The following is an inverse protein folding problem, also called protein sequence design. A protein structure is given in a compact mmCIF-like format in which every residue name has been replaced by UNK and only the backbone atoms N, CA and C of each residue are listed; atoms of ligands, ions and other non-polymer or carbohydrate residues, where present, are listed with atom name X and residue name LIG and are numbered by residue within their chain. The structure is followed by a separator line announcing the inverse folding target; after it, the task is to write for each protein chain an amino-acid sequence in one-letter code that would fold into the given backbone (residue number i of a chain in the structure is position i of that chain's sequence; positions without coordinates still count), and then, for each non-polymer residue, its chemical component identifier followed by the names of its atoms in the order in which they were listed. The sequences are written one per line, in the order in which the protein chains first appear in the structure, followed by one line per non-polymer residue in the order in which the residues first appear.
data_IF_808747195036
#
_entry.id   IF_808747195036
#
_cell.length_a   1.000
_cell.length_b   1.000
_cell.length_c   1.000
_cell.angle_alpha   90.00
_cell.angle_beta   90.00
_cell.angle_gamma   90.00
#
_symmetry.space_group_name_H-M   'P 1'
#
loop_
_entity.id
_entity.type
_entity.pdbx_description
1 polymer ?
#
# COMPACT_ATOMS: atom_id res chain seq x y z
N UNK A 1 -26.62 -14.58 27.75
CA UNK A 1 -25.71 -14.75 26.53
C UNK A 1 -24.28 -14.66 27.11
N UNK A 2 -23.77 -15.91 26.30
CA UNK A 2 -22.10 -15.49 26.89
C UNK A 2 -21.30 -14.81 26.65
N UNK A 3 -20.86 -14.24 27.26
CA UNK A 3 -19.80 -13.04 27.08
C UNK A 3 -18.44 -13.15 26.54
N UNK A 4 -18.84 -13.87 25.09
CA UNK A 4 -17.45 -14.61 24.59
C UNK A 4 -16.37 -13.29 24.07
N UNK A 5 -15.21 -13.48 23.82
CA UNK A 5 -14.23 -12.62 23.74
C UNK A 5 -13.00 -12.91 22.80
N UNK A 6 -12.77 -11.80 22.13
CA UNK A 6 -12.08 -12.75 21.31
C UNK A 6 -10.21 -11.55 22.01
N UNK A 7 -9.29 -12.05 21.72
CA UNK A 7 -7.81 -11.15 21.27
C UNK A 7 -7.92 -10.80 20.36
N UNK A 8 -7.54 -9.50 19.82
CA UNK A 8 -7.49 -8.71 18.24
C UNK A 8 -6.13 -8.33 18.62
N UNK A 9 -5.45 -8.78 17.43
CA UNK A 9 -4.20 -7.45 17.20
C UNK A 9 -4.66 -6.52 16.23
N UNK A 10 -4.52 -5.42 16.46
CA UNK A 10 -4.86 -3.99 15.76
C UNK A 10 -4.24 -3.51 13.92
N UNK A 11 -4.75 -3.19 13.43
CA UNK A 11 -4.94 -2.95 12.35
C UNK A 11 -4.41 -1.11 12.35
N UNK A 12 -3.32 -0.45 11.86
CA UNK A 12 -4.07 0.77 11.94
C UNK A 12 -4.05 1.54 10.47
N UNK A 13 -5.15 2.43 10.30
CA UNK A 13 -4.93 3.42 9.06
C UNK A 13 -3.72 4.21 8.91
N UNK A 14 -3.31 4.69 8.11
CA UNK A 14 -2.30 5.60 8.09
C UNK A 14 -2.29 6.87 9.01
N UNK A 15 -3.84 7.22 8.49
CA UNK A 15 -4.64 8.58 9.13
C UNK A 15 -4.86 8.45 10.85
N UNK A 16 -4.64 7.35 11.75
CA UNK A 16 -4.68 7.19 12.75
C UNK A 16 -3.10 6.81 13.54
N UNK A 17 -2.00 7.23 12.90
CA UNK A 17 -0.57 6.93 13.16
C UNK A 17 0.12 8.60 13.19
N UNK A 18 0.65 8.81 13.73
CA UNK A 18 1.70 10.12 14.00
C UNK A 18 2.59 10.86 12.19
N UNK A 19 2.39 9.14 11.92
CA UNK A 19 3.16 9.39 10.04
C UNK A 19 1.78 9.87 9.35
N UNK A 20 0.81 9.86 9.62
CA UNK A 20 -0.01 10.39 8.51
C UNK A 20 -0.57 9.49 7.33
N UNK A 21 -1.53 9.57 6.26
CA UNK A 21 -1.33 9.53 5.13
C UNK A 21 -0.54 10.09 4.48
N UNK A 22 0.25 9.68 3.24
CA UNK A 22 1.04 10.15 2.88
C UNK A 22 0.55 9.63 0.97
N UNK A 23 0.99 10.52 0.61
CA UNK A 23 0.59 10.69 -0.87
C UNK A 23 0.87 8.94 -2.05
N UNK A 24 2.16 8.26 -1.18
CA UNK A 24 2.58 7.36 -1.83
C UNK A 24 2.02 6.39 -1.31
N UNK A 25 1.01 6.35 -0.53
CA UNK A 25 0.06 5.41 0.11
C UNK A 25 -0.80 4.84 -0.59
N UNK A 26 -1.33 3.67 -0.50
CA UNK A 26 -2.64 2.90 -1.12
C UNK A 26 -3.54 3.29 -0.25
N UNK A 27 -4.98 3.44 -0.76
CA UNK A 27 -6.54 4.11 -0.10
C UNK A 27 -6.60 2.56 0.35
N UNK A 28 -6.12 1.55 0.44
CA UNK A 28 -6.46 0.04 1.42
C UNK A 28 -5.54 0.09 2.18
N UNK A 29 -4.16 0.43 2.08
CA UNK A 29 -3.01 0.28 2.87
C UNK A 29 -3.60 0.51 4.71
N UNK A 30 -3.33 -0.73 5.31
CA UNK A 30 -3.01 -0.71 6.62
C UNK A 30 -1.89 -0.81 7.14
N UNK A 31 -1.65 -1.03 8.34
CA UNK A 31 -0.11 -0.84 9.15
C UNK A 31 -0.44 -2.02 10.31
N UNK A 32 0.04 -3.40 9.63
CA UNK A 32 0.18 -4.31 11.11
C UNK A 32 0.79 -3.55 12.73
N UNK A 33 -0.13 -3.83 13.18
CA UNK A 33 0.57 -3.56 15.03
C UNK A 33 0.82 -4.46 15.91
N UNK A 34 2.16 -4.09 16.84
CA UNK A 34 2.32 -4.68 17.99
C UNK A 34 1.25 -4.47 18.92
N UNK A 35 -0.17 -3.80 18.79
CA UNK A 35 -0.97 -3.95 19.69
C UNK A 35 -1.71 -4.68 19.54
N UNK A 36 -2.45 -5.45 20.81
CA UNK A 36 -3.35 -6.71 20.90
C UNK A 36 -4.07 -6.14 22.42
N UNK A 37 -5.66 -6.52 22.01
CA UNK A 37 -6.43 -5.69 22.99
C UNK A 37 -7.94 -6.82 22.98
N UNK A 38 -8.47 -7.10 24.17
CA UNK A 38 -9.26 -8.34 23.81
C UNK A 38 -10.53 -7.11 23.99
N UNK A 39 -11.48 -8.12 22.89
CA UNK A 39 -12.68 -7.58 22.77
C UNK A 39 -13.75 -8.40 22.52
N UNK A 40 -15.03 -7.76 22.55
CA UNK A 40 -16.10 -8.43 22.83
C UNK A 40 -16.45 -8.92 21.14
N UNK A 41 -17.46 -10.32 20.67
CA UNK A 41 -17.23 -10.68 19.82
C UNK A 41 -18.13 -9.77 18.98
N UNK A 42 -19.23 -9.52 19.49
CA UNK A 42 -20.38 -8.00 19.33
C UNK A 42 -19.93 -7.03 18.75
N UNK A 43 -19.16 -6.55 18.59
CA UNK A 43 -18.24 -5.75 17.70
C UNK A 43 -17.87 -6.18 16.27
N UNK A 44 -17.83 -7.24 16.30
CA UNK A 44 -16.75 -8.03 14.66
C UNK A 44 -18.69 -7.44 13.94
N UNK A 45 -18.30 -6.08 12.82
CA UNK A 45 -19.08 -6.50 11.83
C UNK A 45 -19.61 -7.62 10.35
N UNK A 46 -17.78 -7.78 10.28
CA UNK A 46 -17.80 -8.46 9.06
C UNK A 46 -16.22 -9.07 9.03
N UNK A 47 -16.46 -9.85 7.92
CA UNK A 47 -14.97 -10.31 7.62
C UNK A 47 -14.13 -9.46 6.54
N UNK A 48 -12.99 -9.33 6.64
CA UNK A 48 -12.33 -8.95 5.66
C UNK A 48 -11.09 -9.28 5.40
N UNK A 49 -10.08 -9.33 4.18
CA UNK A 49 -8.60 -9.65 4.11
C UNK A 49 -7.53 -8.23 4.01
N UNK A 50 -6.67 -8.74 4.83
CA UNK A 50 -5.50 -7.84 5.02
C UNK A 50 -4.17 -8.84 4.41
N UNK A 51 -3.84 -8.64 3.37
CA UNK A 51 -3.03 -9.36 2.68
C UNK A 51 -1.32 -8.58 2.62
N UNK A 52 -0.53 -9.41 2.54
CA UNK A 52 0.83 -8.54 2.06
C UNK A 52 1.14 -7.48 1.12
N UNK A 53 1.97 -6.84 0.90
CA UNK A 53 1.61 -6.20 -0.74
C UNK A 53 2.23 -6.89 -2.01
N UNK A 54 2.78 -7.90 -1.95
CA UNK A 54 3.03 -8.59 -3.07
C UNK A 54 1.89 -9.90 -3.67
N UNK A 55 1.30 -10.04 -2.25
CA UNK A 55 -0.21 -11.12 -2.57
C UNK A 55 -1.21 -10.25 -3.13
N UNK A 56 -1.30 -8.99 -2.77
CA UNK A 56 -2.58 -7.88 -3.10
C UNK A 56 -2.09 -7.18 -4.33
N UNK A 57 -0.77 -6.86 -4.90
CA UNK A 57 -0.58 -6.99 -6.30
C UNK A 57 -0.78 -8.23 -7.29
N UNK A 58 -0.57 -9.67 -6.87
CA UNK A 58 -1.30 -10.47 -7.83
C UNK A 58 -2.54 -10.28 -7.64
N UNK A 59 -4.00 -9.97 -7.31
CA UNK A 59 -4.75 -9.78 -7.58
C UNK A 59 -5.37 -9.63 -8.74
N UNK A 60 -6.13 -10.40 -9.26
CA UNK A 60 -6.49 -10.25 -10.57
C UNK A 60 -7.60 -8.91 -10.43
N UNK A 61 -8.74 -8.81 -9.34
CA UNK A 61 -9.18 -7.74 -9.02
C UNK A 61 -9.41 -7.59 -7.76
N UNK A 62 -9.62 -6.36 -6.76
CA UNK A 62 -9.63 -5.85 -5.53
C UNK A 62 -11.12 -5.64 -5.04
N UNK A 63 -11.93 -6.45 -4.61
CA UNK A 63 -13.09 -6.22 -4.16
C UNK A 63 -13.01 -5.18 -2.88
N UNK A 64 -14.03 -4.93 -2.13
CA UNK A 64 -14.20 -3.51 -1.40
C UNK A 64 -13.49 -4.32 0.21
N UNK A 65 -13.77 -5.68 0.78
CA UNK A 65 -13.16 -5.97 1.26
C UNK A 65 -11.71 -6.33 1.66
N UNK A 66 -10.87 -6.25 0.82
CA UNK A 66 -9.26 -6.51 0.30
C UNK A 66 -8.86 -5.18 0.66
N UNK A 67 -8.21 -5.62 1.60
CA UNK A 67 -7.36 -4.78 2.36
C UNK A 67 -5.42 -5.15 2.11
N UNK A 68 -4.28 -4.15 2.73
CA UNK A 68 -2.94 -4.56 2.24
C UNK A 68 -2.07 -3.90 3.26
N UNK A 69 -0.66 -4.63 3.79
CA UNK A 69 0.21 -4.02 4.70
C UNK A 69 1.14 -4.98 4.29
N UNK A 70 2.36 -3.60 4.22
CA UNK A 70 3.54 -3.75 4.23
C UNK A 70 4.63 -2.84 4.76
N UNK A 71 3.95 -2.44 6.21
CA UNK A 71 4.82 -1.37 7.25
C UNK A 71 4.29 -2.30 8.66
N UNK A 72 4.66 -2.83 9.42
CA UNK A 72 4.35 -2.86 11.06
C UNK A 72 4.40 -1.46 11.50
N UNK A 73 3.34 -1.26 12.75
CA UNK A 73 3.65 -0.08 13.52
C UNK A 73 3.91 -0.55 14.91
N UNK A 74 4.86 -0.10 15.37
CA UNK A 74 5.27 0.18 17.05
C UNK A 74 4.64 0.89 17.52
N UNK A 75 3.71 0.59 18.09
CA UNK A 75 2.39 1.54 19.18
C UNK A 75 3.16 2.09 19.93
N UNK A 76 3.74 1.43 20.73
CA UNK A 76 4.60 2.08 21.70
C UNK A 76 5.40 3.39 21.36
N UNK A 77 6.66 2.70 20.29
CA UNK A 77 7.36 3.48 20.35
C UNK A 77 7.09 4.74 18.85
N UNK A 78 5.82 4.60 18.46
CA UNK A 78 5.34 5.20 17.20
C UNK A 78 5.89 5.61 15.80
N UNK A 79 6.69 4.28 15.70
CA UNK A 79 7.74 3.91 14.61
C UNK A 79 6.98 3.01 13.32
N UNK A 80 7.67 3.25 12.48
CA UNK A 80 7.06 2.09 11.14
C UNK A 80 8.47 1.52 10.69
N UNK A 81 8.10 0.24 10.58
CA UNK A 81 9.34 -0.74 10.11
C UNK A 81 8.80 -1.69 8.87
N UNK A 82 9.52 -1.84 8.10
CA UNK A 82 10.95 -0.94 7.58
C UNK A 82 10.83 0.44 7.79
N UNK A 83 12.19 0.97 8.01
CA UNK A 83 12.27 2.73 7.86
C UNK A 83 12.32 3.00 6.69
N UNK A 84 12.77 2.24 5.55
CA UNK A 84 13.13 2.65 4.23
C UNK A 84 12.38 0.83 3.35
N UNK A 85 11.80 1.55 2.00
CA UNK A 85 11.58 0.25 1.55
C UNK A 85 12.21 1.07 0.05
N UNK A 86 11.78 -0.17 -1.12
CA UNK A 86 12.59 0.19 -2.66
C UNK A 86 11.43 1.40 -3.35
N UNK A 87 12.28 2.76 -4.04
CA UNK A 87 11.92 3.44 -4.40
C UNK A 87 12.12 3.29 -6.11
N UNK A 88 10.84 4.27 -6.69
CA UNK A 88 10.76 3.85 -7.94
C UNK A 88 10.75 5.53 -8.53
N UNK A 89 11.01 6.26 -9.64
CA UNK A 89 10.38 7.00 -10.57
C UNK A 89 11.57 8.56 -10.06
N UNK A 90 11.22 9.31 -10.36
CA UNK A 90 12.53 10.30 -10.70
C UNK A 90 11.45 10.97 -9.40
N UNK A 91 10.43 11.06 -8.62
CA UNK A 91 9.87 11.19 -7.59
C UNK A 91 10.59 10.90 -6.42
N UNK A 92 11.35 9.32 -6.12
CA UNK A 92 12.05 8.70 -5.62
C UNK A 92 11.01 8.39 -4.34
N UNK A 93 9.47 7.40 -4.72
CA UNK A 93 8.82 7.35 -3.73
C UNK A 93 8.21 5.55 -3.91
N UNK A 94 8.04 5.15 -2.85
CA UNK A 94 7.87 3.34 -2.77
C UNK A 94 6.87 3.36 -4.08
N UNK A 95 6.43 2.25 -4.30
CA UNK A 95 5.11 1.62 -5.31
C UNK A 95 4.04 1.74 -4.66
N UNK A 96 3.06 2.91 -4.96
CA UNK A 96 1.72 3.02 -4.98
C UNK A 96 0.76 2.39 -5.67
N UNK A 97 0.21 1.18 -5.42
CA UNK A 97 -1.10 0.10 -6.50
C UNK A 97 -1.31 0.75 -7.22
N UNK A 98 -1.87 2.14 -6.38
CA UNK A 98 -3.54 2.72 -6.73
C UNK A 98 -2.86 3.47 -8.31
N UNK A 99 -1.46 3.81 -8.18
CA UNK A 99 -1.34 4.72 -9.11
C UNK A 99 -0.47 3.61 -10.70
N UNK A 100 -0.45 4.58 -11.68
CA UNK A 100 -0.28 3.68 -13.42
C UNK A 100 1.10 4.22 -13.16
N UNK A 101 2.33 3.17 -13.48
CA UNK A 101 3.76 3.45 -13.42
C UNK A 101 3.49 2.57 -15.33
N UNK A 102 4.79 3.17 -15.83
CA UNK A 102 5.44 2.17 -17.03
C UNK A 102 6.77 2.17 -16.68
N UNK A 103 7.47 1.17 -17.29
CA UNK A 103 8.73 0.61 -17.47
C UNK A 103 9.55 1.17 -18.54
N UNK A 104 10.59 1.82 -18.37
CA UNK A 104 11.60 2.42 -19.32
C UNK A 104 12.40 1.06 -19.38
N UNK A 105 12.50 0.99 -20.88
CA UNK A 105 12.89 -0.42 -22.28
C UNK A 105 14.26 0.18 -21.61
N UNK A 106 15.54 1.13 -21.37
CA UNK A 106 16.39 1.20 -21.28
C UNK A 106 17.21 1.15 -20.35
N UNK A 107 16.50 1.81 -18.92
CA UNK A 107 17.17 1.59 -17.37
C UNK A 107 16.57 0.69 -16.60
N UNK A 108 15.42 -0.28 -17.11
CA UNK A 108 14.36 -0.94 -16.28
C UNK A 108 14.10 -0.55 -15.10
N UNK A 109 13.80 0.92 -14.86
CA UNK A 109 13.33 1.53 -13.98
C UNK A 109 11.76 1.56 -13.95
N UNK A 110 10.88 2.39 -13.03
CA UNK A 110 9.30 2.77 -13.35
C UNK A 110 8.91 4.15 -13.19
N UNK A 111 8.16 4.35 -13.98
CA UNK A 111 8.06 5.55 -14.07
C UNK A 111 6.74 6.33 -13.59
N UNK A 112 5.58 7.36 -12.59
CA UNK A 112 4.39 7.04 -12.70
C UNK A 112 4.11 8.23 -13.73
N UNK A 113 2.77 7.62 -14.67
CA UNK A 113 2.56 8.60 -16.06
C UNK A 113 2.69 9.73 -15.58
N UNK A 114 2.19 10.26 -14.45
CA UNK A 114 2.01 11.88 -14.32
C UNK A 114 3.28 12.96 -13.94
N UNK A 115 4.66 11.68 -12.97
CA UNK A 115 5.51 12.51 -13.38
C UNK A 115 6.00 12.79 -14.62
N UNK A 116 5.86 12.11 -15.64
CA UNK A 116 6.79 12.25 -16.80
C UNK A 116 5.62 12.68 -17.75
N UNK A 117 4.33 13.37 -17.58
CA UNK A 117 3.64 13.94 -18.41
C UNK A 117 2.90 13.13 -19.09
N UNK A 118 2.71 11.56 -19.33
CA UNK A 118 2.05 10.62 -20.00
C UNK A 118 0.51 10.85 -19.71
N UNK A 119 -1.14 10.46 -20.29
CA UNK A 119 -1.45 10.06 -19.81
C UNK A 119 -1.78 8.59 -20.18
N UNK A 120 -3.30 8.28 -19.71
CA UNK A 120 -3.21 6.74 -19.30
C UNK A 120 -3.67 6.02 -20.82
N UNK A 121 -4.16 7.46 -21.89
CA UNK A 121 -4.65 7.24 -22.99
C UNK A 121 -3.51 6.91 -24.23
N UNK A 122 -2.08 7.69 -23.86
CA UNK A 122 -0.96 7.24 -24.45
C UNK A 122 -0.14 6.24 -24.36
N UNK A 123 -0.45 6.16 -22.85
CA UNK A 123 0.17 4.69 -22.44
C UNK A 123 0.12 3.74 -22.98
N UNK A 124 -1.25 3.46 -23.51
CA UNK A 124 -1.83 2.39 -23.93
C UNK A 124 -0.93 2.09 -25.17
N UNK A 125 -0.92 3.34 -25.91
CA UNK A 125 -0.41 2.80 -27.25
C UNK A 125 1.28 3.08 -27.50
N UNK A 126 1.98 3.43 -26.34
CA UNK A 126 3.44 3.07 -26.25
C UNK A 126 3.73 1.31 -25.92
N UNK A 127 4.29 1.15 -27.27
CA UNK A 127 5.14 -0.06 -27.48
C UNK A 127 6.63 -0.39 -26.56
N UNK A 128 7.16 1.07 -26.33
CA UNK A 128 8.20 0.97 -26.01
C UNK A 128 9.01 2.62 -25.45
N UNK A 129 9.08 2.13 -24.40
CA UNK A 129 9.54 3.65 -23.33
C UNK A 129 10.57 3.78 -22.82
N UNK A 130 10.97 4.89 -23.62
CA UNK A 130 12.47 5.78 -23.23
C UNK A 130 12.45 6.41 -21.83
N UNK A 131 13.04 6.36 -20.29
CA UNK A 131 12.82 7.86 -19.92
C UNK A 131 13.61 9.18 -20.17
N UNK A 132 13.46 10.10 -19.81
CA UNK A 132 14.50 11.67 -20.41
C UNK A 132 15.65 11.08 -20.04
N UNK A 133 16.22 10.57 -19.26
CA UNK A 133 18.08 10.16 -19.11
C UNK A 133 17.99 8.90 -20.38
N UNK A 134 17.49 8.37 -20.62
CA UNK A 134 17.91 7.10 -21.76
C UNK A 134 17.34 7.63 -23.12
N UNK A 135 16.95 8.83 -23.23
CA UNK A 135 16.88 8.96 -24.56
C UNK A 135 17.94 9.82 -25.20
#
# INVERSE_FOLDING_TARGET
MKNVKIRARWYYWPEDTSQGRRFFRGLRELFLSDHSEDHYVECIDGKCKVRTFNEYQELNLVMDDDFFWRFQYLHTERKLTPESVEVFCICKTPLNPDLRMILCDGCQDWFHLYCINVSLEESTRISHYYCGACR
#
